data_IF_738403905927
#
_entry.id   IF_738403905927
#
_cell.length_a   1.000
_cell.length_b   1.000
_cell.length_c   1.000
_cell.angle_alpha   90.00
_cell.angle_beta   90.00
_cell.angle_gamma   90.00
#
_symmetry.space_group_name_H-M   'P 1'
#
loop_
_entity.id
_entity.type
_entity.pdbx_description
1 polymer ?
#
# COMPACT_ATOMS: atom_id res chain seq x y z
N UNK A 1 -47.15 15.60 -17.54
CA UNK A 1 -46.75 13.94 -17.29
C UNK A 1 -45.39 13.76 -16.47
N UNK A 2 -45.67 13.20 -15.40
CA UNK A 2 -44.21 13.23 -14.90
C UNK A 2 -43.97 11.15 -15.28
N UNK A 3 -43.22 11.03 -15.99
CA UNK A 3 -42.87 9.62 -16.24
C UNK A 3 -41.99 9.24 -14.98
N UNK A 4 -43.00 8.38 -13.96
CA UNK A 4 -42.28 8.03 -13.04
C UNK A 4 -41.29 6.77 -13.55
N UNK A 5 -39.98 7.31 -13.23
CA UNK A 5 -38.55 6.34 -13.90
C UNK A 5 -38.29 4.92 -12.90
N UNK A 6 -39.48 3.94 -13.17
CA UNK A 6 -39.67 2.79 -12.33
C UNK A 6 -37.89 2.60 -12.15
N UNK A 7 -36.84 2.86 -10.58
CA UNK A 7 -36.31 2.04 -10.53
C UNK A 7 -35.83 0.09 -10.41
N UNK A 8 -35.24 -0.48 -11.54
CA UNK A 8 -35.23 -1.56 -10.93
C UNK A 8 -35.27 -2.34 -9.72
N UNK A 9 -35.88 -2.99 -8.88
CA UNK A 9 -35.93 -3.77 -7.54
C UNK A 9 -34.53 -4.02 -7.66
N UNK A 10 -33.77 -4.53 -8.52
CA UNK A 10 -32.36 -5.30 -7.49
C UNK A 10 -31.23 -4.32 -7.76
N UNK A 11 -31.50 -3.25 -8.61
CA UNK A 11 -31.06 -1.59 -8.66
C UNK A 11 -31.15 -1.34 -6.84
N UNK A 12 -32.33 -1.13 -6.68
CA UNK A 12 -32.86 -1.07 -5.22
C UNK A 12 -32.37 -1.57 -4.11
N UNK A 13 -32.89 -3.10 -4.77
CA UNK A 13 -31.49 -3.73 -3.52
C UNK A 13 -30.05 -3.98 -3.24
N UNK A 14 -29.61 -3.74 -4.09
CA UNK A 14 -27.76 -3.50 -4.18
C UNK A 14 -27.46 -2.23 -3.24
N UNK A 15 -28.25 -1.00 -3.67
CA UNK A 15 -28.46 0.21 -3.14
C UNK A 15 -27.96 -0.24 -1.96
N UNK A 16 -29.61 -0.78 -1.28
CA UNK A 16 -29.79 -0.58 0.38
C UNK A 16 -28.26 -2.01 0.95
N UNK A 17 -28.00 -2.81 0.19
CA UNK A 17 -27.26 -3.13 0.36
C UNK A 17 -25.45 -2.45 0.83
N UNK A 18 -25.56 -1.71 -0.16
CA UNK A 18 -23.80 -0.50 0.09
C UNK A 18 -24.41 0.14 1.02
N UNK A 19 -25.54 0.81 1.45
CA UNK A 19 -25.81 2.09 2.73
C UNK A 19 -25.51 0.78 3.93
N UNK A 20 -25.54 -0.42 4.19
CA UNK A 20 -25.46 -1.21 5.25
C UNK A 20 -23.87 -1.67 5.33
N UNK A 21 -23.32 -2.01 4.21
CA UNK A 21 -21.61 -2.16 4.33
C UNK A 21 -21.71 -0.67 4.92
N UNK A 22 -21.72 1.01 4.79
CA UNK A 22 -20.66 1.74 5.21
C UNK A 22 -21.12 2.10 6.52
N UNK A 23 -22.84 1.87 6.77
CA UNK A 23 -22.74 1.91 8.11
C UNK A 23 -21.93 0.48 9.13
N UNK A 24 -21.98 -0.60 8.69
CA UNK A 24 -21.06 -1.15 9.34
C UNK A 24 -19.64 -0.75 9.34
N UNK A 25 -19.03 -0.08 8.08
CA UNK A 25 -17.48 0.56 8.38
C UNK A 25 -17.53 1.29 9.08
N UNK A 26 -18.50 2.39 9.13
CA UNK A 26 -18.40 3.95 9.98
C UNK A 26 -18.62 2.92 11.90
N UNK A 27 -19.41 2.03 11.81
CA UNK A 27 -19.14 1.05 13.20
C UNK A 27 -18.06 0.57 14.08
N UNK A 28 -17.47 -0.11 12.77
CA UNK A 28 -16.19 -0.74 12.76
C UNK A 28 -15.10 0.21 13.30
N UNK A 29 -14.74 1.51 12.46
CA UNK A 29 -14.02 2.86 12.37
C UNK A 29 -14.17 3.32 13.90
N UNK A 30 -14.97 4.10 14.09
CA UNK A 30 -15.34 4.36 15.77
C UNK A 30 -15.13 3.06 17.13
N UNK A 31 -15.05 1.85 16.70
CA UNK A 31 -14.85 1.32 17.76
C UNK A 31 -13.45 0.66 17.68
N UNK A 32 -12.76 0.79 16.63
CA UNK A 32 -11.45 0.93 16.08
C UNK A 32 -10.07 1.94 16.77
N UNK A 33 -11.05 2.81 16.93
CA UNK A 33 -10.28 4.42 16.89
C UNK A 33 -9.00 4.14 17.62
N UNK A 34 -8.16 4.88 17.50
CA UNK A 34 -6.75 4.91 18.54
C UNK A 34 -5.61 6.10 17.92
N UNK A 35 -5.07 6.38 18.38
CA UNK A 35 -3.81 7.75 18.62
C UNK A 35 -2.94 7.31 18.96
N UNK A 36 -1.70 7.84 17.88
CA UNK A 36 -0.53 7.60 17.87
C UNK A 36 0.56 7.71 19.11
N UNK A 37 0.08 9.24 19.83
CA UNK A 37 0.68 9.25 21.43
C UNK A 37 0.11 8.56 22.23
N UNK A 38 -1.13 7.85 22.15
CA UNK A 38 -1.40 7.47 23.26
C UNK A 38 -1.19 5.43 23.09
N UNK A 39 -1.29 5.39 22.18
CA UNK A 39 -1.48 4.10 22.00
C UNK A 39 -0.99 3.20 21.63
N UNK A 40 0.52 3.54 20.42
CA UNK A 40 1.73 3.05 19.86
C UNK A 40 2.62 3.77 20.37
N UNK A 41 2.90 5.02 20.09
CA UNK A 41 4.20 5.52 20.32
C UNK A 41 4.65 6.22 21.83
N UNK A 42 4.23 6.57 22.52
CA UNK A 42 4.07 7.00 23.36
C UNK A 42 5.99 7.54 24.10
N UNK A 43 6.40 6.83 25.08
CA UNK A 43 8.03 6.99 25.36
C UNK A 43 8.49 5.97 24.79
N UNK A 44 8.58 4.90 23.94
CA UNK A 44 8.88 3.87 23.02
C UNK A 44 10.39 4.30 22.32
N UNK A 45 11.17 3.40 21.82
CA UNK A 45 11.96 3.64 21.14
C UNK A 45 11.93 1.98 20.38
N UNK A 46 12.74 2.32 19.30
CA UNK A 46 13.10 1.12 18.28
C UNK A 46 14.64 0.39 18.73
N UNK A 47 14.18 -0.74 18.80
CA UNK A 47 15.11 -1.82 19.48
C UNK A 47 15.69 -2.01 18.03
N UNK A 48 17.04 -1.64 18.13
CA UNK A 48 18.23 -1.75 16.66
C UNK A 48 19.30 -2.96 16.89
N UNK A 49 18.72 -3.55 18.41
CA UNK A 49 19.34 -4.99 18.42
C UNK A 49 18.85 -6.29 17.57
N UNK A 50 17.30 -5.90 17.46
CA UNK A 50 16.93 -6.70 16.27
C UNK A 50 16.69 -6.17 14.84
N UNK A 51 15.90 -7.03 14.01
CA UNK A 51 15.38 -6.68 12.81
C UNK A 51 14.17 -6.07 12.79
N UNK A 52 13.84 -5.24 11.92
CA UNK A 52 12.61 -4.08 11.60
C UNK A 52 11.95 -5.00 10.79
N UNK A 53 11.94 -5.03 9.38
CA UNK A 53 11.52 -5.96 8.37
C UNK A 53 11.15 -7.35 8.87
N UNK A 54 10.33 -8.10 8.54
CA UNK A 54 10.92 -9.67 8.52
C UNK A 54 10.96 -10.39 7.21
N UNK A 55 11.66 -11.23 7.53
CA UNK A 55 12.44 -12.31 6.45
C UNK A 55 11.27 -12.61 5.20
N UNK A 56 9.70 -12.44 5.76
CA UNK A 56 8.94 -12.74 4.84
C UNK A 56 8.71 -11.65 3.65
N UNK A 57 9.24 -10.74 3.77
CA UNK A 57 8.97 -9.18 3.39
C UNK A 57 10.52 -8.91 2.88
N UNK A 58 11.26 -8.63 3.93
CA UNK A 58 12.52 -8.15 3.51
C UNK A 58 13.42 -9.26 2.43
N UNK A 59 13.02 -10.59 2.64
CA UNK A 59 13.92 -11.54 1.68
C UNK A 59 15.53 -11.33 2.12
N UNK A 60 16.12 -11.12 3.19
CA UNK A 60 17.08 -11.10 3.24
C UNK A 60 18.20 -12.55 3.78
N UNK A 61 16.73 -13.39 3.98
CA UNK A 61 17.52 -14.54 4.55
C UNK A 61 17.86 -15.54 3.38
N UNK A 62 17.80 -14.79 1.83
CA UNK A 62 17.95 -14.92 0.45
C UNK A 62 19.52 -15.27 0.25
N UNK A 63 20.23 -13.75 0.92
CA UNK A 63 21.49 -13.48 0.97
C UNK A 63 22.64 -14.22 1.63
N UNK A 64 22.46 -14.97 1.65
CA UNK A 64 23.40 -16.39 2.97
C UNK A 64 24.64 -15.75 2.85
N UNK A 65 25.38 -15.41 2.46
CA UNK A 65 26.78 -14.46 2.58
C UNK A 65 26.62 -13.41 3.71
N UNK A 66 25.94 -12.79 4.00
CA UNK A 66 25.79 -11.90 4.73
C UNK A 66 25.86 -12.04 6.15
N UNK A 67 26.23 -11.79 7.17
CA UNK A 67 26.97 -12.31 8.72
C UNK A 67 25.32 -11.54 9.03
N UNK A 68 25.15 -11.99 10.50
CA UNK A 68 23.73 -11.68 11.53
C UNK A 68 23.76 -10.01 11.35
N UNK A 69 24.78 -9.66 11.77
CA UNK A 69 24.55 -7.98 11.93
C UNK A 69 24.59 -7.36 10.45
N UNK A 70 24.89 -7.89 9.33
CA UNK A 70 24.82 -7.27 8.01
C UNK A 70 23.34 -7.27 7.99
N UNK A 71 22.80 -8.95 7.41
CA UNK A 71 21.37 -9.18 7.86
C UNK A 71 20.49 -8.16 8.49
N UNK A 72 20.56 -7.99 9.36
CA UNK A 72 19.84 -7.20 10.49
C UNK A 72 19.95 -6.01 9.97
N UNK A 73 20.98 -5.34 9.90
CA UNK A 73 20.85 -4.06 9.58
C UNK A 73 20.31 -3.58 7.54
N UNK A 74 20.71 -4.76 7.19
CA UNK A 74 19.49 -4.31 6.10
C UNK A 74 18.86 -4.73 5.93
N UNK A 75 17.84 -5.86 7.26
CA UNK A 75 16.72 -5.38 7.35
C UNK A 75 16.00 -4.21 7.87
N UNK A 76 17.01 -3.45 8.86
CA UNK A 76 16.33 -2.10 9.45
C UNK A 76 15.92 -1.13 8.00
N UNK A 77 17.27 -1.00 7.47
CA UNK A 77 17.30 0.09 6.47
C UNK A 77 15.70 -0.31 5.47
N UNK A 78 15.10 -1.50 4.91
CA UNK A 78 14.39 -1.89 4.49
C UNK A 78 13.15 -1.88 5.48
N UNK A 79 13.16 -1.62 7.01
CA UNK A 79 12.14 -1.06 7.15
C UNK A 79 11.59 0.29 7.46
N UNK A 80 12.94 1.12 7.48
CA UNK A 80 13.18 2.51 7.04
C UNK A 80 12.00 3.01 5.70
N UNK A 81 12.86 2.24 4.73
CA UNK A 81 12.07 2.37 3.25
C UNK A 81 10.62 1.93 3.53
N UNK A 82 10.46 1.00 4.13
CA UNK A 82 8.75 0.94 4.63
C UNK A 82 7.86 1.85 4.84
N UNK A 83 8.40 2.46 5.96
CA UNK A 83 8.20 3.77 6.09
C UNK A 83 7.82 5.23 5.24
N UNK A 84 9.18 4.98 4.61
CA UNK A 84 9.00 6.08 3.44
C UNK A 84 8.26 5.92 2.37
N UNK A 85 8.41 4.33 1.54
CA UNK A 85 7.35 4.34 0.84
C UNK A 85 5.66 4.73 1.43
N UNK A 86 5.25 3.91 2.31
CA UNK A 86 3.69 4.11 2.89
C UNK A 86 3.79 5.77 3.06
N UNK A 87 4.59 6.16 3.53
CA UNK A 87 4.42 7.77 3.08
C UNK A 87 4.05 8.59 2.03
N UNK A 88 4.58 7.50 0.70
CA UNK A 88 3.98 8.35 -0.36
C UNK A 88 3.29 7.80 -0.42
N UNK A 89 2.48 6.44 -0.34
CA UNK A 89 1.59 6.27 -1.07
C UNK A 89 -0.21 6.94 -0.21
N UNK A 90 -0.25 6.74 0.81
CA UNK A 90 -1.16 7.55 2.26
C UNK A 90 -1.74 8.87 1.57
N UNK A 91 -0.60 9.85 1.01
CA UNK A 91 -0.64 10.89 0.75
C UNK A 91 -1.62 10.66 -0.24
N UNK A 92 -1.71 10.11 -1.70
CA UNK A 92 -2.78 9.94 -3.16
C UNK A 92 -4.23 9.47 -2.77
N UNK A 93 -3.85 8.34 -1.46
CA UNK A 93 -5.41 7.60 -0.88
C UNK A 93 -5.86 8.77 -0.25
N UNK A 94 -5.33 9.15 0.63
CA UNK A 94 -6.05 10.43 1.43
C UNK A 94 -7.14 11.15 0.60
N UNK A 95 -6.35 11.95 -0.21
CA UNK A 95 -6.31 12.54 -1.52
C UNK A 95 -7.64 11.89 -2.00
N UNK A 96 -7.53 10.87 -2.59
CA UNK A 96 -8.69 10.59 -3.45
C UNK A 96 -9.41 10.02 -3.20
N UNK A 97 -10.07 9.58 -1.50
CA UNK A 97 -10.93 8.96 -0.63
C UNK A 97 -11.49 10.54 -0.23
N UNK A 98 -11.16 11.66 -0.36
CA UNK A 98 -12.05 13.39 0.05
C UNK A 98 -12.46 12.91 -1.29
N UNK A 99 -12.13 13.05 -2.61
CA UNK A 99 -12.74 13.27 -3.71
C UNK A 99 -13.99 12.59 -3.86
N UNK A 100 -13.74 11.29 -4.01
CA UNK A 100 -14.37 10.33 -3.37
C UNK A 100 -15.92 10.52 -2.59
N UNK A 101 -15.66 11.01 -1.63
CA UNK A 101 -16.84 11.30 -0.10
C UNK A 101 -17.53 12.68 -0.92
N UNK A 102 -16.45 13.28 -1.86
CA UNK A 102 -17.43 14.64 -2.38
C UNK A 102 -18.93 14.38 -3.11
N UNK A 103 -18.67 13.05 -3.83
CA UNK A 103 -19.39 12.46 -4.71
C UNK A 103 -21.12 12.63 -3.79
N UNK A 104 -20.52 11.88 -2.35
CA UNK A 104 -21.83 11.20 -1.35
C UNK A 104 -22.52 12.54 -0.93
N UNK A 105 -22.17 14.23 -0.71
CA UNK A 105 -22.24 14.76 0.34
C UNK A 105 -24.36 15.57 0.45
N UNK A 106 -24.82 15.00 -0.86
CA UNK A 106 -26.17 15.25 -0.55
C UNK A 106 -26.91 14.03 -0.69
N UNK A 107 -26.57 12.59 -0.57
CA UNK A 107 -27.05 11.21 -0.90
C UNK A 107 -26.91 10.27 0.04
N UNK A 108 -25.91 9.30 -0.04
CA UNK A 108 -25.74 8.65 1.05
C UNK A 108 -24.55 9.26 2.45
N UNK A 109 -25.10 9.67 3.23
CA UNK A 109 -24.74 10.14 4.31
C UNK A 109 -23.62 9.57 5.52
N UNK A 110 -23.78 8.11 4.96
CA UNK A 110 -23.42 6.80 5.97
C UNK A 110 -22.05 6.41 4.51
N UNK A 111 -22.38 6.99 3.58
CA UNK A 111 -21.10 6.63 2.77
C UNK A 111 -19.84 8.07 2.74
N UNK A 112 -20.36 9.12 2.79
CA UNK A 112 -19.23 10.60 3.57
C UNK A 112 -19.09 10.16 4.56
N UNK A 113 -19.76 9.51 5.73
CA UNK A 113 -19.18 9.98 6.85
C UNK A 113 -17.72 8.32 6.61
N UNK A 114 -18.62 7.35 6.21
CA UNK A 114 -17.24 7.02 5.97
C UNK A 114 -16.17 7.01 5.46
N UNK A 115 -16.11 7.42 4.26
CA UNK A 115 -15.07 8.00 3.53
C UNK A 115 -14.25 9.55 3.93
N UNK A 116 -15.09 10.17 4.94
CA UNK A 116 -14.36 11.05 5.52
C UNK A 116 -13.15 10.14 6.76
N UNK A 117 -13.76 9.14 7.15
CA UNK A 117 -13.22 8.56 8.48
C UNK A 117 -11.74 7.67 8.38
N UNK A 118 -12.08 6.96 6.93
CA UNK A 118 -11.00 6.62 5.99
C UNK A 118 -10.08 7.66 5.68
N UNK A 119 -10.19 8.58 5.22
CA UNK A 119 -9.54 10.25 4.37
C UNK A 119 -8.51 10.41 6.06
N UNK A 120 -9.31 10.28 7.15
CA UNK A 120 -8.74 10.58 8.61
C UNK A 120 -8.10 9.45 8.83
N UNK A 121 -7.71 8.58 8.78
CA UNK A 121 -7.56 7.08 9.41
C UNK A 121 -5.93 7.56 8.62
N UNK A 122 -5.88 7.13 6.94
CA UNK A 122 -5.03 8.11 5.95
C UNK A 122 -3.95 8.80 6.51
N UNK A 123 -4.73 10.50 6.74
CA UNK A 123 -3.70 11.39 7.42
C UNK A 123 -3.31 10.82 8.57
N UNK A 124 -3.72 10.36 9.56
CA UNK A 124 -2.88 9.72 10.61
C UNK A 124 -1.82 8.99 10.13
N UNK A 125 -1.49 7.73 9.36
CA UNK A 125 -1.35 6.93 8.92
C UNK A 125 0.12 7.27 8.12
N UNK A 126 0.08 8.89 7.43
CA UNK A 126 1.45 9.65 6.57
C UNK A 126 1.86 10.34 8.26
N UNK A 127 1.02 10.99 8.86
CA UNK A 127 1.52 11.42 10.09
C UNK A 127 2.28 10.01 11.05
N UNK A 128 2.00 9.07 11.29
CA UNK A 128 2.54 7.82 12.01
C UNK A 128 4.50 7.60 10.93
N UNK A 129 3.91 7.28 9.40
CA UNK A 129 5.11 6.77 8.73
C UNK A 129 6.46 8.14 8.79
N UNK A 130 5.61 9.22 8.51
CA UNK A 130 6.62 10.40 8.41
C UNK A 130 7.51 10.37 10.46
N UNK A 131 6.83 10.39 11.22
CA UNK A 131 8.08 10.18 12.52
C UNK A 131 8.54 8.93 12.98
N UNK A 132 8.16 7.91 12.48
CA UNK A 132 8.86 6.89 12.55
C UNK A 132 10.17 6.62 11.59
N UNK A 133 10.30 7.24 10.44
CA UNK A 133 11.07 7.04 9.52
C UNK A 133 12.18 8.03 10.25
N UNK A 134 11.66 9.41 10.58
CA UNK A 134 12.76 9.77 11.33
C UNK A 134 13.11 9.15 12.42
N UNK A 135 12.31 8.81 13.54
CA UNK A 135 12.89 7.54 14.75
C UNK A 135 13.58 6.69 13.99
N UNK A 136 13.61 5.52 12.95
CA UNK A 136 14.42 5.39 12.40
C UNK A 136 15.98 5.22 12.06
N UNK A 137 16.08 6.97 11.78
CA UNK A 137 16.91 7.28 11.04
C UNK A 137 17.71 8.20 11.98
N UNK A 138 17.63 8.08 13.34
CA UNK A 138 18.42 8.62 14.58
C UNK A 138 19.81 7.77 14.66
N UNK A 139 19.67 6.45 14.84
CA UNK A 139 20.69 5.43 14.96
C UNK A 139 21.10 4.90 13.92
N UNK A 140 20.64 4.86 12.31
CA UNK A 140 21.64 4.77 11.33
C UNK A 140 22.07 5.47 10.53
N UNK A 141 23.05 4.95 9.96
CA UNK A 141 24.33 5.61 9.00
C UNK A 141 24.24 6.79 8.10
N UNK A 142 24.54 8.11 8.19
CA UNK A 142 24.54 9.12 7.52
C UNK A 142 24.53 8.47 5.96
N UNK A 143 23.26 9.69 5.36
CA UNK A 143 23.17 9.45 3.81
C UNK A 143 22.51 8.43 3.22
N UNK A 144 21.34 7.98 4.11
CA UNK A 144 19.77 7.48 3.07
C UNK A 144 19.44 8.39 2.34
N UNK A 145 19.18 7.92 1.39
CA UNK A 145 18.17 8.75 0.60
C UNK A 145 16.62 8.26 0.02
N UNK A 146 15.55 9.38 0.22
CA UNK A 146 14.53 8.98 -0.63
C UNK A 146 14.81 9.75 -1.89
N UNK A 147 14.07 8.35 -2.84
CA UNK A 147 14.18 9.11 -4.72
C UNK A 147 12.55 9.51 -5.14
N UNK A 148 11.63 10.20 -4.24
CA UNK A 148 10.91 10.66 -4.45
C UNK A 148 9.94 11.39 -4.13
N UNK A 149 9.29 12.72 -4.16
CA UNK A 149 8.46 13.23 -3.14
C UNK A 149 6.85 13.03 -3.28
N UNK A 150 6.73 12.97 -2.08
CA UNK A 150 5.06 12.42 -1.97
C UNK A 150 4.19 13.14 -2.66
N UNK A 151 4.35 14.38 -2.79
CA UNK A 151 3.27 15.28 -3.59
C UNK A 151 3.72 15.30 -5.02
N UNK A 152 4.46 15.26 -5.42
CA UNK A 152 5.06 14.56 -6.60
C UNK A 152 4.58 13.55 -7.21
N UNK A 153 4.48 12.51 -6.49
CA UNK A 153 3.97 10.85 -6.55
C UNK A 153 2.07 11.43 -6.64
N UNK A 154 1.75 12.01 -5.71
CA UNK A 154 0.38 12.34 -5.70
C UNK A 154 -0.07 13.11 -6.77
N UNK A 155 0.56 14.13 -7.42
CA UNK A 155 -0.27 14.58 -8.72
C UNK A 155 -0.14 13.83 -9.27
N UNK A 156 0.80 12.97 -9.84
CA UNK A 156 0.74 12.14 -10.84
C UNK A 156 0.02 10.93 -10.97
N UNK A 157 -0.21 10.37 -9.72
CA UNK A 157 -0.96 9.35 -9.68
C UNK A 157 -2.55 9.63 -9.32
N UNK A 158 -2.75 11.13 -9.25
CA UNK A 158 -4.16 11.66 -9.16
C UNK A 158 -4.81 12.22 -10.64
N UNK A 159 -3.79 12.17 -11.28
CA UNK A 159 -3.84 12.64 -13.39
C UNK A 159 -4.91 11.64 -13.98
N UNK A 160 -4.68 10.30 -13.69
CA UNK A 160 -4.75 9.03 -13.71
C UNK A 160 -6.48 8.92 -13.60
N UNK A 161 -6.87 8.07 -14.41
CA UNK A 161 -8.48 7.95 -14.24
C UNK A 161 -8.93 7.31 -13.01
N UNK A 162 -10.10 8.15 -12.22
CA UNK A 162 -10.76 7.29 -10.58
C UNK A 162 -10.36 5.83 -10.85
N UNK A 163 -10.66 4.90 -11.89
CA UNK A 163 -11.04 4.00 -11.76
C UNK A 163 -9.73 2.74 -11.42
N UNK A 164 -8.38 3.45 -12.45
CA UNK A 164 -7.09 3.24 -11.78
C UNK A 164 -6.34 3.61 -10.72
N UNK A 165 -6.65 4.36 -10.48
CA UNK A 165 -5.81 5.24 -9.07
C UNK A 165 -7.15 4.07 -7.63
N UNK A 166 -8.35 3.89 -7.90
CA UNK A 166 -9.10 3.02 -6.34
C UNK A 166 -8.97 1.57 -6.92
N UNK A 167 -7.93 1.37 -8.37
CA UNK A 167 -7.48 -0.42 -8.23
C UNK A 167 -6.47 -0.40 -7.35
N UNK A 168 -5.74 0.85 -7.99
CA UNK A 168 -4.22 0.70 -7.34
C UNK A 168 -4.54 1.03 -5.59
N UNK A 169 -5.52 2.00 -5.00
CA UNK A 169 -5.67 1.58 -3.68
C UNK A 169 -5.92 0.44 -3.00
N UNK A 170 -6.63 -0.57 -3.84
CA UNK A 170 -7.76 -1.35 -3.30
C UNK A 170 -6.72 -2.43 -3.53
N UNK A 171 -5.54 -2.59 -4.67
CA UNK A 171 -4.57 -3.37 -3.98
C UNK A 171 -3.11 -3.20 -2.95
N UNK A 172 -3.35 -1.69 -2.70
CA UNK A 172 -2.79 -1.37 -1.86
C UNK A 172 -2.94 -2.44 -0.24
N UNK A 173 -4.23 -1.73 -0.13
CA UNK A 173 -4.59 -1.84 0.88
C UNK A 173 -4.98 -3.83 1.30
N UNK A 174 -4.88 -4.46 0.45
CA UNK A 174 -5.33 -6.20 0.23
C UNK A 174 -3.54 -6.53 0.57
N UNK A 175 -2.55 -5.97 -0.20
CA UNK A 175 -1.32 -6.24 0.43
C UNK A 175 -1.04 -5.92 1.80
N UNK A 176 -1.28 -4.85 2.42
CA UNK A 176 -1.17 -4.86 3.43
C UNK A 176 -1.86 -5.56 4.11
N UNK A 177 -2.74 -6.35 4.27
CA UNK A 177 -3.46 -7.15 4.66
C UNK A 177 -2.58 -8.66 5.15
N UNK A 178 -2.05 -8.94 3.89
CA UNK A 178 -0.71 -9.96 3.41
C UNK A 178 0.39 -9.60 4.35
N UNK A 179 0.74 -8.57 4.22
CA UNK A 179 1.84 -8.21 4.92
C UNK A 179 1.78 -8.78 6.28
N UNK A 180 0.70 -8.55 7.24
CA UNK A 180 0.52 -8.48 8.71
C UNK A 180 0.33 -9.65 9.08
N UNK A 181 -0.67 -10.64 8.47
CA UNK A 181 -0.99 -12.32 8.68
C UNK A 181 0.21 -13.08 8.52
N UNK A 182 0.89 -13.05 7.32
CA UNK A 182 1.81 -13.81 6.61
C UNK A 182 2.96 -13.37 7.50
N UNK A 183 3.61 -12.14 7.39
CA UNK A 183 5.27 -12.12 8.05
C UNK A 183 5.33 -11.29 9.33
N UNK A 184 4.23 -10.77 9.76
CA UNK A 184 4.66 -9.71 11.15
C UNK A 184 3.53 -10.76 12.29
N UNK A 185 2.63 -10.89 12.07
CA UNK A 185 1.81 -11.80 13.46
C UNK A 185 2.38 -13.00 14.16
N UNK A 186 2.75 -13.69 12.98
CA UNK A 186 3.38 -14.98 13.45
C UNK A 186 5.21 -15.08 14.36
N UNK A 187 5.91 -13.93 14.21
CA UNK A 187 6.91 -13.70 14.62
C UNK A 187 7.17 -12.99 15.72
N UNK A 188 8.45 -13.10 16.26
CA UNK A 188 8.50 -12.89 17.99
C UNK A 188 10.04 -12.16 17.96
N UNK A 189 10.68 -12.57 16.92
CA UNK A 189 12.40 -12.11 17.18
C UNK A 189 12.20 -10.66 16.17
N UNK A 190 11.27 -9.62 15.96
CA UNK A 190 11.09 -8.86 15.58
C UNK A 190 10.90 -7.19 16.67
N UNK A 191 11.50 -6.33 16.18
CA UNK A 191 11.45 -4.94 17.12
C UNK A 191 10.07 -4.88 17.45
N UNK A 192 9.89 -4.63 19.11
CA UNK A 192 8.27 -4.45 19.55
C UNK A 192 7.54 -3.57 18.66
N UNK A 193 8.31 -2.17 18.54
CA UNK A 193 7.84 -1.39 18.08
C UNK A 193 7.29 -1.14 16.53
N UNK A 194 8.37 -1.89 16.00
CA UNK A 194 7.91 -1.93 14.59
C UNK A 194 6.52 -3.03 14.29
N UNK A 195 6.72 -4.13 15.16
CA UNK A 195 5.61 -5.51 15.18
C UNK A 195 4.18 -4.22 15.38
N UNK A 196 4.26 -3.62 16.31
CA UNK A 196 2.85 -2.63 16.96
C UNK A 196 2.49 -1.53 15.95
N UNK A 197 3.36 -0.95 14.96
CA UNK A 197 3.30 -0.33 14.21
C UNK A 197 2.58 -0.54 12.82
N UNK A 198 2.73 -2.18 12.40
CA UNK A 198 2.03 -3.01 11.29
C UNK A 198 0.60 -3.18 11.97
N UNK A 199 0.63 -3.21 12.93
CA UNK A 199 -0.43 -4.13 14.15
C UNK A 199 -1.70 -3.00 13.65
N UNK A 200 -1.09 -1.84 14.23
CA UNK A 200 -2.39 -0.71 14.10
C UNK A 200 -2.46 -0.16 13.42
N UNK A 201 -1.56 -0.19 12.03
CA UNK A 201 -1.95 0.05 10.55
C UNK A 201 -2.84 -0.88 9.69
N UNK A 202 -2.58 -1.71 9.88
CA UNK A 202 -3.36 -3.15 9.43
C UNK A 202 -4.82 -2.94 10.03
N UNK A 203 -4.84 -2.69 11.67
CA UNK A 203 -6.51 -2.52 11.75
C UNK A 203 -7.55 -1.83 11.48
N UNK A 204 -6.55 -0.83 10.37
CA UNK A 204 -7.51 0.82 9.57
C UNK A 204 -7.66 -0.33 8.65
N UNK A 205 -6.74 -0.25 7.80
CA UNK A 205 -6.20 -0.96 6.77
C UNK A 205 -7.42 -2.19 6.08
N UNK A 206 -7.46 -2.98 7.29
CA UNK A 206 -8.57 -4.76 7.29
C UNK A 206 -9.91 -4.09 6.88
N UNK A 207 -10.07 -2.33 7.34
CA UNK A 207 -11.60 -1.72 7.50
C UNK A 207 -12.10 -1.49 5.40
N UNK A 208 -10.46 -0.45 5.34
CA UNK A 208 -10.49 0.49 3.86
C UNK A 208 -10.79 -0.19 2.66
N UNK A 209 -10.24 -1.57 2.35
CA UNK A 209 -10.55 -2.52 1.33
C UNK A 209 -12.13 -2.65 1.09
N UNK A 210 -12.98 -2.88 2.24
CA UNK A 210 -14.47 -2.77 2.01
C UNK A 210 -14.69 -1.37 1.16
N UNK A 211 -14.53 -0.62 1.55
CA UNK A 211 -14.44 0.87 1.03
C UNK A 211 -13.84 1.38 -0.14
N UNK A 212 -12.95 0.33 -0.77
CA UNK A 212 -12.07 0.99 -1.53
C UNK A 212 -13.05 -0.32 -2.73
N UNK A 213 -13.68 -1.22 -2.46
CA UNK A 213 -13.99 -2.02 -3.44
C UNK A 213 -15.57 -1.62 -3.51
N UNK A 214 -16.43 -1.12 -2.79
CA UNK A 214 -17.23 0.04 -2.75
C UNK A 214 -17.15 1.54 -4.19
N UNK A 215 -16.14 1.71 -3.62
CA UNK A 215 -16.03 3.14 -4.95
C UNK A 215 -15.55 2.20 -6.29
N UNK A 216 -14.16 1.55 -5.64
CA UNK A 216 -13.96 1.25 -7.28
C UNK A 216 -15.61 0.57 -7.98
N UNK A 217 -16.29 -0.44 -7.49
CA UNK A 217 -17.08 -1.22 -8.14
C UNK A 217 -17.87 0.12 -8.55
N UNK A 218 -18.39 0.97 -7.79
CA UNK A 218 -19.31 2.13 -8.12
C UNK A 218 -19.19 3.45 -9.19
N UNK A 219 -17.43 3.71 -9.20
CA UNK A 219 -16.62 3.87 -10.53
C UNK A 219 -16.37 3.01 -11.42
N UNK A 220 -16.80 1.76 -11.40
CA UNK A 220 -17.02 1.19 -12.81
C UNK A 220 -17.98 1.17 -13.45
N UNK A 221 -18.84 0.80 -12.15
CA UNK A 221 -20.82 1.30 -13.19
C UNK A 221 -20.57 2.14 -13.89
N UNK A 222 -20.23 3.62 -13.47
CA UNK A 222 -20.45 4.96 -14.19
C UNK A 222 -19.60 5.04 -15.99
N UNK A 223 -18.39 4.54 -15.68
CA UNK A 223 -17.92 4.37 -17.20
C UNK A 223 -18.21 3.55 -18.22
N UNK A 224 -17.99 4.09 -19.72
CA UNK A 224 -18.33 3.49 -20.44
C UNK A 224 -17.64 2.26 -21.39
N UNK A 225 -17.53 1.49 -21.96
CA UNK A 225 -16.50 0.32 -22.27
C UNK A 225 -15.06 0.62 -22.62
N UNK A 226 -15.11 2.04 -23.64
CA UNK A 226 -14.21 2.73 -23.57
C UNK A 226 -13.39 3.07 -23.03
N UNK A 227 -14.09 4.31 -21.94
CA UNK A 227 -13.06 4.84 -20.53
C UNK A 227 -12.66 3.58 -19.56
N UNK A 228 -13.22 2.60 -19.49
CA UNK A 228 -12.62 1.09 -18.71
C UNK A 228 -11.55 0.76 -19.65
N UNK A 229 -11.63 0.60 -20.75
CA UNK A 229 -10.39 0.33 -21.90
C UNK A 229 -9.56 1.34 -21.39
N UNK A 230 -9.45 2.32 -21.90
CA UNK A 230 -8.39 3.79 -21.37
C UNK A 230 -8.01 3.41 -19.50
N UNK A 231 -8.93 3.28 -18.98
CA UNK A 231 -8.67 3.35 -17.54
C UNK A 231 -7.72 1.95 -17.33
N UNK A 232 -7.92 1.19 -17.62
CA UNK A 232 -6.98 -0.51 -17.93
C UNK A 232 -5.13 0.06 -18.00
N UNK A 233 -5.41 1.04 -19.26
CA UNK A 233 -4.44 1.61 -19.55
C UNK A 233 -3.32 2.19 -18.65
N UNK A 234 -4.33 3.54 -18.19
CA UNK A 234 -3.64 4.10 -16.57
C UNK A 234 -2.98 3.13 -15.80
N UNK A 235 -3.82 2.09 -15.17
CA UNK A 235 -3.43 1.37 -14.46
C UNK A 235 -2.44 0.44 -14.57
N UNK A 236 -1.86 -0.04 -15.76
CA UNK A 236 -0.76 -0.41 -16.50
C UNK A 236 0.53 0.56 -15.98
N UNK A 237 0.30 2.13 -16.57
CA UNK A 237 1.19 3.02 -16.05
C UNK A 237 1.38 3.43 -14.78
N UNK A 238 0.41 3.94 -13.77
CA UNK A 238 0.87 3.85 -12.78
C UNK A 238 1.61 2.62 -12.15
N UNK A 239 1.36 0.76 -12.40
CA UNK A 239 1.95 0.03 -11.86
C UNK A 239 3.48 -0.07 -12.44
N UNK A 240 3.26 0.45 -13.80
CA UNK A 240 4.45 0.98 -14.19
C UNK A 240 5.77 1.86 -13.19
N UNK A 241 4.85 2.85 -12.75
CA UNK A 241 5.84 4.26 -12.75
C UNK A 241 5.85 3.79 -10.96
N UNK A 242 5.05 2.95 -10.02
CA UNK A 242 5.62 2.35 -9.24
C UNK A 242 6.76 1.84 -9.04
N UNK A 243 6.63 0.88 -10.05
CA UNK A 243 7.77 -0.11 -10.68
C UNK A 243 9.02 1.01 -10.79
N UNK A 244 9.27 1.85 -11.31
CA UNK A 244 10.12 2.85 -11.68
C UNK A 244 10.90 3.29 -9.93
N UNK A 245 9.70 3.46 -9.36
CA UNK A 245 10.09 3.90 -7.80
C UNK A 245 10.83 3.28 -7.12
N UNK A 246 10.39 1.96 -7.12
CA UNK A 246 11.14 0.75 -6.66
C UNK A 246 12.28 0.39 -7.00
N UNK A 247 12.42 0.49 -8.20
CA UNK A 247 14.25 0.64 -8.66
C UNK A 247 15.36 1.73 -8.86
N UNK A 248 14.72 2.55 -8.67
CA UNK A 248 15.52 3.85 -8.10
C UNK A 248 15.90 3.54 -6.15
N UNK A 249 14.58 3.37 -5.63
CA UNK A 249 15.10 3.30 -4.03
C UNK A 249 15.31 1.97 -4.16
N UNK A 250 15.56 0.97 -4.70
CA UNK A 250 16.46 -0.07 -4.15
C UNK A 250 17.75 0.05 -4.45
N UNK A 251 17.90 0.66 -5.91
CA UNK A 251 19.26 1.00 -5.73
C UNK A 251 20.04 2.04 -4.71
N UNK A 252 19.66 3.11 -4.25
CA UNK A 252 19.90 4.21 -3.31
C UNK A 252 19.81 3.08 -1.98
N UNK A 253 19.30 2.58 -1.85
CA UNK A 253 19.26 1.74 -0.42
C UNK A 253 20.43 0.49 -0.85
N UNK A 254 20.41 0.02 -1.55
CA UNK A 254 21.89 -0.89 -1.94
C UNK A 254 23.39 -0.19 -1.85
N UNK A 255 23.51 0.78 -2.37
CA UNK A 255 24.76 1.96 -2.19
C UNK A 255 24.51 1.84 -0.80
N UNK A 256 23.89 2.29 -0.03
CA UNK A 256 23.61 3.38 1.29
C UNK A 256 23.63 1.50 2.43
N UNK A 257 23.10 0.52 2.28
CA UNK A 257 23.79 -0.22 2.60
C UNK A 257 25.53 -0.79 2.52
N UNK A 258 25.69 -0.97 1.59
CA UNK A 258 27.16 -1.29 0.94
C UNK A 258 28.44 -0.38 1.98
N UNK A 259 28.03 1.20 1.66
CA UNK A 259 28.46 1.86 2.84
C UNK A 259 28.65 1.90 3.97
N UNK A 260 27.55 1.42 4.51
CA UNK A 260 27.03 0.88 5.96
C UNK A 260 28.31 -0.53 6.47
N UNK A 261 28.55 -1.08 5.51
CA UNK A 261 29.16 -2.17 6.18
C UNK A 261 30.65 -1.77 6.03
N UNK A 262 31.25 -2.45 7.20
CA UNK A 262 32.80 -1.86 7.33
C UNK A 262 33.68 -2.96 5.91
N UNK A 263 32.79 -4.44 5.69
CA UNK A 263 33.64 -4.78 4.71
C UNK A 263 33.43 -4.36 3.41
N UNK A 264 34.28 -4.88 2.78
CA UNK A 264 34.07 -4.89 0.84
C UNK A 264 33.65 -6.02 0.70
N UNK A 265 32.74 -5.97 -0.53
CA UNK A 265 31.77 -6.85 -1.11
C UNK A 265 32.66 -6.75 -2.29
N UNK A 266 32.41 -8.43 -3.03
CA UNK A 266 32.47 -8.26 -4.66
C UNK A 266 32.14 -7.97 -5.45
N UNK A 267 32.18 -7.91 -6.28
CA UNK A 267 31.09 -7.32 -7.66
C UNK A 267 29.59 -8.36 -7.83
N UNK A 268 29.90 -9.71 -7.77
CA UNK A 268 29.04 -10.66 -7.66
C UNK A 268 28.09 -10.61 -5.92
N UNK A 269 28.67 -10.36 -4.87
CA UNK A 269 27.63 -10.18 -4.01
C UNK A 269 27.29 -8.81 -3.74
N UNK A 270 27.75 -7.77 -4.45
CA UNK A 270 26.69 -6.32 -4.73
C UNK A 270 25.81 -6.44 -6.11
N UNK A 271 25.80 -7.17 -6.96
CA UNK A 271 24.70 -7.71 -7.98
C UNK A 271 23.86 -8.18 -6.90
N UNK A 272 24.41 -10.09 -6.22
CA UNK A 272 23.05 -10.22 -5.61
C UNK A 272 22.46 -9.51 -4.18
N UNK A 273 23.05 -8.49 -3.88
CA UNK A 273 22.12 -7.63 -3.05
C UNK A 273 21.22 -6.49 -3.60
N UNK A 274 21.79 -6.16 -4.64
CA UNK A 274 20.67 -4.97 -5.65
C UNK A 274 19.31 -6.08 -6.23
N UNK A 275 20.01 -7.18 -6.36
CA UNK A 275 18.56 -8.02 -7.01
C UNK A 275 17.61 -8.47 -6.26
N UNK A 276 18.36 -8.78 -4.85
CA UNK A 276 17.48 -9.31 -3.88
C UNK A 276 16.88 -8.00 -3.10
N UNK A 277 17.36 -7.03 -2.87
CA UNK A 277 17.10 -5.38 -2.39
C UNK A 277 14.91 -5.54 -3.88
N UNK A 278 15.79 -5.21 -4.88
CA UNK A 278 14.43 -4.92 -6.10
C UNK A 278 13.59 -5.67 -5.53
N UNK A 279 14.02 -7.17 -5.98
CA UNK A 279 12.79 -8.59 -5.68
C UNK A 279 12.16 -8.25 -4.57
N UNK A 280 12.45 -7.70 -3.56
CA UNK A 280 11.90 -7.68 -2.23
C UNK A 280 11.01 -6.12 -2.18
N UNK A 281 11.52 -6.16 -2.51
CA UNK A 281 10.47 -4.02 -2.65
C UNK A 281 9.26 -5.04 -3.77
N UNK A 282 9.47 -5.51 -4.92
CA UNK A 282 8.78 -5.45 -6.17
C UNK A 282 7.91 -6.62 -5.09
N UNK A 283 8.16 -7.40 -4.25
CA UNK A 283 7.59 -8.70 -3.76
C UNK A 283 6.37 -7.76 -2.52
N UNK A 284 7.01 -6.94 -1.97
CA UNK A 284 6.43 -5.83 -1.10
C UNK A 284 5.28 -5.26 -1.43
N UNK A 285 5.75 -4.20 -3.01
CA UNK A 285 4.74 -3.37 -3.27
C UNK A 285 3.82 -3.51 -4.71
N UNK A 286 4.04 -4.70 -5.33
CA UNK A 286 3.50 -5.20 -6.37
C UNK A 286 2.57 -6.36 -6.15
N UNK A 287 3.52 -7.66 -6.15
CA UNK A 287 3.50 -8.91 -6.35
C UNK A 287 2.51 -9.14 -5.41
N UNK A 288 2.79 -8.94 -4.00
CA UNK A 288 2.07 -9.77 -3.09
C UNK A 288 -0.03 -9.32 -3.08
N UNK A 289 0.08 -8.26 -3.57
CA UNK A 289 -0.98 -7.51 -3.99
C UNK A 289 -1.69 -7.82 -5.26
N UNK A 290 -0.88 -8.61 -6.59
CA UNK A 290 -1.39 -8.95 -7.75
C UNK A 290 -1.78 -10.21 -7.52
N UNK A 291 -1.19 -10.96 -6.37
CA UNK A 291 -1.16 -12.46 -5.88
C UNK A 291 -2.85 -12.44 -5.20
N UNK A 292 -2.89 -11.36 -4.80
CA UNK A 292 -3.99 -11.60 -3.79
C UNK A 292 -5.79 -12.05 -4.53
N UNK A 293 -5.68 -13.08 -3.88
CA UNK A 293 -7.08 -13.88 -4.33
C UNK A 293 -8.38 -13.07 -4.82
N UNK A 294 -8.57 -12.17 -3.59
CA UNK A 294 -9.51 -10.84 -3.76
C UNK A 294 -9.47 -10.22 -4.52
N UNK A 295 -8.71 -9.47 -4.89
CA UNK A 295 -7.92 -8.56 -5.76
C UNK A 295 -8.05 -8.98 -7.35
N UNK A 296 -7.19 -10.16 -7.22
CA UNK A 296 -7.47 -11.39 -8.68
C UNK A 296 -9.03 -11.18 -8.98
N UNK A 297 -9.65 -11.73 -8.17
CA UNK A 297 -11.04 -11.82 -8.26
C UNK A 297 -11.95 -10.73 -9.16
N UNK A 298 -11.75 -9.29 -8.02
CA UNK A 298 -12.51 -7.92 -8.44
C UNK A 298 -11.93 -7.70 -9.63
N UNK A 299 -10.67 -7.32 -9.95
CA UNK A 299 -10.09 -7.29 -11.12
C UNK A 299 -10.86 -7.86 -12.70
N UNK A 300 -10.82 -9.36 -12.52
CA UNK A 300 -11.16 -9.94 -13.47
C UNK A 300 -12.70 -9.80 -13.91
N UNK A 301 -13.48 -9.30 -12.29
CA UNK A 301 -14.94 -9.05 -12.57
C UNK A 301 -15.30 -7.75 -13.17
N UNK A 302 -14.16 -7.13 -13.44
CA UNK A 302 -14.34 -5.50 -14.29
C UNK A 302 -13.75 -5.63 -15.16
N UNK A 303 -12.56 -6.55 -15.85
CA UNK A 303 -12.16 -6.45 -16.90
C UNK A 303 -12.32 -7.60 -17.91
N UNK A 304 -12.08 -7.02 -19.48
CA UNK A 304 -12.60 -8.25 -20.43
C UNK A 304 -10.83 -9.14 -20.68
N UNK A 305 -11.15 -9.88 -21.44
CA UNK A 305 -10.13 -11.22 -21.47
C UNK A 305 -8.81 -10.41 -22.14
N UNK A 306 -9.10 -9.09 -23.33
CA UNK A 306 -8.14 -8.80 -24.03
C UNK A 306 -7.31 -7.53 -22.84
N UNK A 307 -7.99 -7.06 -22.03
CA UNK A 307 -7.59 -6.34 -20.95
C UNK A 307 -6.69 -6.13 -19.98
N UNK A 308 -7.66 -7.64 -19.34
CA UNK A 308 -6.38 -8.60 -18.67
C UNK A 308 -5.49 -9.36 -18.94
N UNK A 309 -5.21 -9.34 -20.69
CA UNK A 309 -3.63 -10.08 -21.04
C UNK A 309 -2.92 -8.64 -21.33
N UNK A 310 -3.65 -7.44 -21.26
CA UNK A 310 -2.71 -6.26 -21.40
C UNK A 310 -1.87 -5.99 -20.35
N UNK A 311 -2.69 -6.26 -18.99
CA UNK A 311 -2.17 -6.54 -17.60
C UNK A 311 -1.26 -7.41 -17.52
N UNK A 312 -1.76 -8.63 -17.91
CA UNK A 312 -0.94 -10.11 -17.43
C UNK A 312 0.61 -10.01 -18.31
N UNK A 313 0.42 -9.02 -19.75
CA UNK A 313 2.05 -9.01 -20.51
C UNK A 313 2.46 -7.86 -19.90
N UNK A 314 2.21 -6.88 -19.28
CA UNK A 314 2.68 -5.51 -18.25
C UNK A 314 3.07 -5.80 -16.81
N UNK A 315 2.51 -6.89 -16.39
CA UNK A 315 3.38 -7.67 -15.05
C UNK A 315 4.57 -8.59 -15.44
N UNK A 316 4.46 -9.19 -16.46
CA UNK A 316 5.41 -10.49 -16.85
C UNK A 316 7.14 -9.82 -16.29
N UNK A 317 7.43 -8.98 -17.13
CA UNK A 317 9.05 -8.64 -16.32
C UNK A 317 9.13 -7.66 -15.14
N UNK A 318 8.28 -8.05 -13.94
CA UNK A 318 7.98 -7.60 -12.49
C UNK A 318 7.98 -9.09 -12.20
N UNK A 319 7.04 -9.80 -12.48
CA UNK A 319 7.15 -11.48 -12.06
C UNK A 319 8.34 -12.24 -12.37
N UNK A 320 8.75 -12.33 -12.96
CA UNK A 320 9.47 -12.91 -13.71
C UNK A 320 11.28 -12.32 -13.13
N UNK A 321 11.26 -11.50 -12.49
CA UNK A 321 12.58 -10.80 -11.43
C UNK A 321 13.03 -11.06 -10.34
#
# INVERSE_FOLDING_TARGET
MNTVVTVPSSLLGKAAANVDRYAQMVKASKKAEWQIDRDLLQDRRFDFSRKFLPDGLSQVDRLSFLGVDEARLLSQIQGRTYAYLFGLVERFISAKMLDQGRAHVFDDQLALEALVRFSNDEIKHQELFRRIEIMMGEQLPAGYRQVADPNEVARAVLAASSWSVLALTCHIELFVQTHYSQSIAPREELCPLFKDVFKFHWKDESRHVVLDELEWQAEHAKLSPAERDLAVDDLIVLVTAVDGILQAQSAADTEYFIRSVSRTFSADERARISDGLLGAYRWQYIVSGVQHAHFGKLLTSMTTPAQMSRIQAALAPILES
#
